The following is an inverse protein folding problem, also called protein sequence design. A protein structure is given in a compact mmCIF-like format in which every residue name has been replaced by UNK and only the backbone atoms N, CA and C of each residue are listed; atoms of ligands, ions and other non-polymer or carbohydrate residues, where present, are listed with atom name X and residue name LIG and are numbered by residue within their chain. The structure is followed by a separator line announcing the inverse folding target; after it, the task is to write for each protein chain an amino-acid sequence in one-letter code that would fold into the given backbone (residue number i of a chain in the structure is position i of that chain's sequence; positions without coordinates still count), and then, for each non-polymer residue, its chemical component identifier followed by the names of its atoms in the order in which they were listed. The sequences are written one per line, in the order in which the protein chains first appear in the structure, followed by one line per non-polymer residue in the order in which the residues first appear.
data_IF_537369506240
#
_entry.id   IF_537369506240
#
_cell.length_a   1.000
_cell.length_b   1.000
_cell.length_c   1.000
_cell.angle_alpha   90.00
_cell.angle_beta   90.00
_cell.angle_gamma   90.00
#
_symmetry.space_group_name_H-M   'P 1'
#
loop_
_entity.id
_entity.type
_entity.pdbx_description
1 polymer ?
#
# COMPACT_ATOMS: atom_id res chain seq x y z
N UNK A 1 16.83 2.42 25.38
CA UNK A 1 17.12 1.59 24.71
C UNK A 1 15.85 0.06 24.55
N UNK A 2 14.33 0.20 25.17
CA UNK A 2 14.27 -1.07 25.38
C UNK A 2 14.17 -1.71 23.09
N UNK A 3 14.55 -2.58 22.95
CA UNK A 3 14.34 -3.42 21.89
C UNK A 3 12.84 -4.23 21.27
N UNK A 4 13.36 -4.32 19.74
CA UNK A 4 11.84 -4.62 19.01
C UNK A 4 11.43 -6.17 19.65
N UNK A 5 12.64 -6.98 20.54
CA UNK A 5 12.29 -8.03 21.10
C UNK A 5 11.21 -8.03 22.43
N UNK A 6 11.59 -7.20 22.65
CA UNK A 6 10.87 -6.28 23.98
C UNK A 6 8.94 -6.83 23.77
N UNK A 7 8.86 -5.85 22.41
CA UNK A 7 7.31 -5.06 22.20
C UNK A 7 6.87 -6.74 21.75
N UNK A 8 7.53 -7.29 20.56
CA UNK A 8 6.93 -8.62 20.10
C UNK A 8 7.02 -9.43 21.53
N UNK A 9 7.72 -9.57 22.28
CA UNK A 9 7.57 -9.92 23.59
C UNK A 9 6.17 -9.52 24.37
N UNK A 10 6.04 -8.28 24.67
CA UNK A 10 4.79 -7.67 25.21
C UNK A 10 3.30 -8.08 24.44
N UNK A 11 3.22 -8.52 23.03
CA UNK A 11 2.15 -8.64 22.18
C UNK A 11 2.18 -9.91 22.51
N UNK A 12 2.92 -10.90 22.52
CA UNK A 12 2.54 -12.33 22.63
C UNK A 12 2.11 -12.82 23.92
N UNK A 13 2.47 -11.94 24.94
CA UNK A 13 2.24 -12.01 26.29
C UNK A 13 0.33 -11.63 26.50
N UNK A 14 0.36 -10.12 26.02
CA UNK A 14 -1.11 -9.77 25.78
C UNK A 14 -1.97 -11.14 25.02
N UNK A 15 -1.12 -11.51 24.00
CA UNK A 15 -2.09 -12.51 23.30
C UNK A 15 -2.35 -14.21 24.30
N UNK A 16 -1.25 -14.36 24.81
CA UNK A 16 -1.50 -15.64 25.88
C UNK A 16 -2.60 -14.98 27.06
N UNK A 17 -2.11 -13.63 27.53
CA UNK A 17 -3.12 -13.30 28.90
C UNK A 17 -4.48 -13.55 28.13
N UNK A 18 -4.76 -13.19 27.09
CA UNK A 18 -6.32 -12.82 26.85
C UNK A 18 -6.96 -14.12 26.36
N UNK A 19 -5.85 -15.01 26.05
CA UNK A 19 -6.28 -16.53 25.98
C UNK A 19 -6.16 -17.13 26.63
N UNK A 20 -5.30 -16.98 28.09
CA UNK A 20 -5.53 -17.50 29.36
C UNK A 20 -6.85 -16.66 30.05
N UNK A 21 -6.67 -15.57 30.09
CA UNK A 21 -8.30 -14.77 30.66
C UNK A 21 -9.24 -15.79 30.20
N UNK A 22 -9.35 -15.69 28.88
CA UNK A 22 -10.30 -16.60 28.25
C UNK A 22 -11.10 -17.72 28.72
N UNK A 23 -9.79 -18.71 29.13
CA UNK A 23 -10.08 -20.01 29.75
C UNK A 23 -10.46 -20.05 31.15
N UNK A 24 -9.75 -19.22 31.69
CA UNK A 24 -10.21 -18.83 33.38
C UNK A 24 -11.65 -18.71 33.45
N UNK A 25 -12.06 -17.58 32.31
CA UNK A 25 -13.03 -17.33 32.86
C UNK A 25 -14.04 -18.13 32.34
N UNK A 26 -13.96 -19.24 31.25
CA UNK A 26 -14.40 -20.50 30.88
C UNK A 26 -14.78 -21.51 31.84
N UNK A 27 -13.75 -21.67 32.99
CA UNK A 27 -13.47 -22.45 33.90
C UNK A 27 -14.58 -21.89 35.24
N UNK A 28 -13.93 -20.60 35.13
CA UNK A 28 -15.43 -20.18 36.46
C UNK A 28 -16.73 -20.42 35.97
N UNK A 29 -16.81 -20.07 34.90
CA UNK A 29 -18.52 -20.32 33.87
C UNK A 29 -19.08 -21.81 34.68
N UNK A 30 -17.91 -22.46 34.04
CA UNK A 30 -18.21 -24.06 34.19
C UNK A 30 -18.79 -24.27 35.59
N UNK A 31 -17.82 -23.46 36.84
CA UNK A 31 -17.97 -24.07 38.37
C UNK A 31 -18.90 -23.41 39.03
N UNK A 32 -19.54 -22.18 38.48
CA UNK A 32 -20.43 -21.51 39.19
C UNK A 32 -22.26 -21.26 38.00
N UNK A 33 -22.12 -21.70 37.32
CA UNK A 33 -23.22 -22.18 36.06
C UNK A 33 -23.96 -20.55 35.92
N UNK A 34 -23.00 -19.57 35.74
CA UNK A 34 -23.72 -18.39 35.50
C UNK A 34 -24.03 -18.23 33.98
N UNK A 35 -25.03 -18.41 33.58
CA UNK A 35 -25.95 -18.05 32.31
C UNK A 35 -24.94 -16.44 31.63
N UNK A 36 -25.21 -15.04 32.76
CA UNK A 36 -24.56 -14.09 32.14
C UNK A 36 -23.49 -13.30 32.36
N UNK A 37 -22.59 -14.19 32.93
CA UNK A 37 -21.34 -14.47 32.56
C UNK A 37 -20.57 -15.32 31.67
N UNK A 38 -20.86 -16.18 30.54
CA UNK A 38 -21.02 -17.15 29.78
C UNK A 38 -21.28 -15.78 28.38
N UNK A 39 -22.51 -14.99 28.66
CA UNK A 39 -22.47 -13.86 27.58
C UNK A 39 -21.83 -12.76 27.32
N UNK A 40 -21.19 -12.54 28.57
CA UNK A 40 -20.54 -11.57 28.35
C UNK A 40 -19.26 -11.73 28.11
N UNK A 41 -18.55 -13.27 27.89
CA UNK A 41 -17.44 -13.82 27.41
C UNK A 41 -18.23 -13.90 25.88
N UNK A 42 -18.96 -14.24 25.89
CA UNK A 42 -19.23 -13.97 24.46
C UNK A 42 -19.11 -12.74 23.71
N UNK A 43 -19.53 -11.85 23.79
CA UNK A 43 -20.05 -10.55 23.51
C UNK A 43 -18.54 -9.37 23.04
N UNK A 44 -18.08 -9.72 24.55
CA UNK A 44 -16.94 -8.64 24.61
C UNK A 44 -15.92 -9.02 23.42
N UNK A 45 -15.39 -9.75 23.05
CA UNK A 45 -14.24 -9.94 22.22
C UNK A 45 -14.88 -9.33 20.62
N UNK A 46 -16.17 -9.58 20.64
CA UNK A 46 -17.20 -9.40 19.45
C UNK A 46 -17.34 -7.47 18.87
N UNK A 47 -17.43 -6.97 20.34
CA UNK A 47 -17.64 -5.83 20.22
C UNK A 47 -16.18 -4.79 19.93
N UNK A 48 -15.08 -5.69 20.53
CA UNK A 48 -14.16 -5.09 20.95
C UNK A 48 -13.62 -4.80 19.26
N UNK A 49 -13.03 -5.81 19.27
CA UNK A 49 -12.90 -6.12 17.32
C UNK A 49 -13.74 -5.19 16.41
N UNK A 50 -14.96 -4.95 16.63
CA UNK A 50 -15.89 -4.40 15.88
C UNK A 50 -15.75 -3.17 15.74
N UNK A 51 -15.29 -2.70 17.18
CA UNK A 51 -15.12 -0.95 17.50
C UNK A 51 -14.07 -0.22 16.94
N UNK A 52 -13.08 -1.37 17.29
CA UNK A 52 -11.39 -1.11 16.57
C UNK A 52 -11.69 -0.83 15.44
N UNK A 53 -12.21 -1.73 15.00
CA UNK A 53 -12.31 -1.77 13.22
C UNK A 53 -12.87 -0.88 12.73
N UNK A 54 -14.12 -0.09 13.20
CA UNK A 54 -14.83 0.93 12.45
C UNK A 54 -13.76 1.69 13.30
N UNK A 55 -13.55 2.18 14.50
CA UNK A 55 -12.35 3.20 14.80
C UNK A 55 -11.44 3.14 13.67
N UNK A 56 -10.58 2.25 13.11
CA UNK A 56 -9.50 2.18 12.14
C UNK A 56 -10.08 2.63 10.97
N UNK A 57 -11.67 2.26 10.25
CA UNK A 57 -11.77 3.10 9.29
C UNK A 57 -12.14 4.30 9.52
N UNK A 58 -12.46 4.81 10.17
CA UNK A 58 -13.31 6.23 10.46
C UNK A 58 -12.32 7.10 10.53
N UNK A 59 -10.95 6.78 11.39
CA UNK A 59 -10.04 7.89 12.07
C UNK A 59 -8.91 7.84 11.01
N UNK A 60 -8.45 6.67 10.67
CA UNK A 60 -7.29 6.39 9.97
C UNK A 60 -7.64 5.87 8.28
N UNK A 61 -8.90 6.15 8.16
CA UNK A 61 -9.07 5.67 6.51
C UNK A 61 -8.97 4.27 6.22
N UNK A 62 -8.24 3.47 7.13
CA UNK A 62 -7.88 2.18 5.93
C UNK A 62 -9.10 1.55 5.51
N UNK A 63 -8.58 0.98 4.19
CA UNK A 63 -9.65 0.10 3.49
C UNK A 63 -9.68 -1.37 4.44
N UNK A 64 -10.70 -1.18 5.47
CA UNK A 64 -11.22 -2.95 6.25
C UNK A 64 -12.49 -2.31 5.95
N UNK A 65 -13.19 -2.04 5.12
CA UNK A 65 -14.70 -1.60 4.88
C UNK A 65 -15.50 -3.22 4.84
N UNK A 66 -14.77 -3.94 4.27
CA UNK A 66 -15.39 -5.24 3.69
C UNK A 66 -15.33 -6.00 4.92
N UNK A 67 -14.28 -6.05 6.03
CA UNK A 67 -14.10 -6.90 7.23
C UNK A 67 -14.93 -6.08 8.52
N UNK A 68 -15.09 -4.68 8.51
CA UNK A 68 -16.32 -4.35 9.21
C UNK A 68 -17.78 -4.92 8.96
N UNK A 69 -18.03 -4.59 7.16
CA UNK A 69 -19.45 -5.16 6.84
C UNK A 69 -19.64 -7.21 7.02
N UNK A 70 -18.67 -7.47 7.09
CA UNK A 70 -18.48 -8.79 7.85
C UNK A 70 -18.77 -8.90 9.73
N UNK A 71 -18.25 -8.45 10.25
CA UNK A 71 -17.60 -8.25 11.66
C UNK A 71 -19.14 -7.66 12.54
N UNK A 72 -19.95 -6.70 11.47
CA UNK A 72 -21.01 -6.02 12.79
C UNK A 72 -22.41 -7.18 12.43
N UNK A 73 -22.58 -7.72 10.95
CA UNK A 73 -23.38 -8.79 11.11
C UNK A 73 -23.15 -9.71 12.56
N UNK A 74 -22.34 -10.24 12.72
CA UNK A 74 -21.57 -11.47 13.58
C UNK A 74 -21.86 -10.86 14.81
N UNK A 75 -21.46 -9.66 15.03
CA UNK A 75 -21.94 -9.07 16.35
C UNK A 75 -23.25 -8.99 16.80
N UNK A 76 -24.12 -8.81 15.68
CA UNK A 76 -25.77 -8.71 16.13
C UNK A 76 -26.19 -9.64 15.95
N UNK A 77 -25.49 -11.13 15.38
CA UNK A 77 -26.32 -12.19 15.65
C UNK A 77 -26.26 -12.85 16.86
N UNK A 78 -24.70 -12.24 17.31
CA UNK A 78 -24.43 -12.74 18.81
C UNK A 78 -25.10 -12.08 19.67
N UNK A 79 -25.44 -10.87 19.76
CA UNK A 79 -25.97 -9.92 20.79
C UNK A 79 -28.14 -10.50 20.27
N UNK A 80 -28.31 -11.18 18.96
CA UNK A 80 -29.39 -10.95 19.19
C UNK A 80 -30.03 -12.73 19.64
N UNK A 81 -29.10 -13.35 19.96
CA UNK A 81 -28.98 -14.73 20.33
C UNK A 81 -28.73 -14.85 22.15
N UNK A 82 -27.95 -13.38 22.67
CA UNK A 82 -28.12 -13.46 23.96
C UNK A 82 -29.20 -12.70 24.31
N UNK A 83 -29.86 -12.12 23.71
CA UNK A 83 -31.62 -11.24 23.84
C UNK A 83 -32.83 -12.57 23.77
N UNK A 84 -32.70 -13.74 23.03
CA UNK A 84 -32.81 -15.03 22.72
C UNK A 84 -34.13 -14.49 21.65
N UNK A 85 -33.81 -13.33 20.62
CA UNK A 85 -34.95 -12.70 19.77
C UNK A 85 -34.39 -14.04 18.41
N UNK A 86 -33.99 -14.70 18.55
CA UNK A 86 -33.61 -15.52 17.23
C UNK A 86 -33.62 -16.86 17.55
N UNK A 87 -34.06 -17.68 16.36
CA UNK A 87 -33.70 -19.21 16.43
C UNK A 87 -31.79 -19.40 15.81
N UNK A 88 -31.44 -19.94 16.82
CA UNK A 88 -29.91 -20.35 16.49
C UNK A 88 -29.36 -21.04 14.96
N UNK A 89 -30.73 -21.25 14.32
CA UNK A 89 -30.58 -22.31 12.89
C UNK A 89 -30.28 -20.20 11.97
N UNK A 90 -30.86 -19.26 12.13
CA UNK A 90 -31.06 -18.21 11.61
C UNK A 90 -29.18 -17.63 12.29
N UNK A 91 -29.30 -17.53 13.04
CA UNK A 91 -28.11 -16.90 13.49
C UNK A 91 -26.72 -17.91 13.07
N UNK A 92 -26.65 -19.04 12.77
CA UNK A 92 -25.49 -19.91 12.27
C UNK A 92 -25.64 -19.14 10.78
N UNK A 93 -26.70 -19.36 9.86
CA UNK A 93 -26.94 -18.92 8.53
C UNK A 93 -26.25 -17.43 8.54
N UNK A 94 -26.49 -16.59 9.54
CA UNK A 94 -26.05 -14.84 9.47
C UNK A 94 -24.47 -14.97 9.58
N UNK A 95 -24.09 -15.83 10.60
CA UNK A 95 -22.97 -16.30 11.35
C UNK A 95 -21.78 -16.56 9.83
N UNK A 96 -22.51 -17.56 9.17
CA UNK A 96 -21.56 -18.28 8.16
C UNK A 96 -21.49 -17.60 6.70
N UNK A 97 -22.42 -16.70 6.31
CA UNK A 97 -22.40 -15.78 4.95
C UNK A 97 -20.75 -14.82 6.07
N UNK A 98 -21.22 -14.58 6.83
CA UNK A 98 -20.34 -13.13 7.48
C UNK A 98 -18.80 -13.67 7.88
N UNK A 99 -18.78 -14.70 7.88
CA UNK A 99 -17.01 -15.63 7.93
C UNK A 99 -16.74 -15.35 6.70
N UNK A 100 -17.83 -15.71 5.59
CA UNK A 100 -17.55 -15.66 4.25
C UNK A 100 -16.68 -14.18 3.51
N UNK A 101 -17.69 -13.32 4.22
CA UNK A 101 -17.21 -12.12 3.45
C UNK A 101 -15.89 -11.34 4.61
N UNK A 102 -15.77 -11.96 5.65
CA UNK A 102 -14.72 -11.41 6.55
C UNK A 102 -13.25 -11.72 5.71
N UNK A 103 -13.59 -13.67 5.27
CA UNK A 103 -12.01 -14.02 4.73
C UNK A 103 -12.34 -13.89 3.32
N UNK A 104 -12.79 -13.25 2.73
CA UNK A 104 -13.06 -12.40 0.93
C UNK A 104 -12.31 -10.91 1.68
N UNK A 105 -12.93 -10.29 2.71
CA UNK A 105 -12.20 -9.26 2.78
C UNK A 105 -10.67 -9.36 3.53
N UNK A 106 -10.43 -10.62 4.13
CA UNK A 106 -8.62 -10.60 4.60
C UNK A 106 -7.70 -11.61 3.56
N UNK A 107 -8.70 -11.97 2.00
CA UNK A 107 -8.43 -12.31 0.78
C UNK A 107 -7.43 -11.05 0.04
N UNK A 108 -8.24 -10.04 0.09
CA UNK A 108 -7.70 -8.50 -0.30
C UNK A 108 -5.99 -7.99 -0.34
N UNK A 109 -5.44 -7.69 -1.27
CA UNK A 109 -4.03 -7.27 -1.06
C UNK A 109 -4.04 -6.33 0.43
N UNK A 110 -5.21 -5.21 0.26
CA UNK A 110 -5.36 -4.02 1.24
C UNK A 110 -5.28 -4.91 2.24
N UNK A 111 -5.37 -5.60 3.00
CA UNK A 111 -5.60 -6.41 3.94
C UNK A 111 -4.35 -6.71 4.19
N UNK A 112 -3.39 -7.42 3.46
CA UNK A 112 -1.97 -7.69 3.70
C UNK A 112 -1.30 -6.30 4.29
N UNK A 113 -1.49 -5.24 3.79
CA UNK A 113 -0.67 -3.89 4.01
C UNK A 113 -1.27 -3.52 5.41
N UNK A 114 -2.38 -3.62 5.79
CA UNK A 114 -2.87 -3.22 7.24
C UNK A 114 -2.07 -4.16 8.28
N UNK A 115 -1.49 -5.66 8.16
CA UNK A 115 -1.27 -6.43 8.87
C UNK A 115 0.26 -5.93 8.49
N UNK A 116 0.87 -5.82 8.06
CA UNK A 116 2.29 -5.17 7.58
C UNK A 116 2.50 -4.19 8.14
N UNK A 117 1.19 -3.10 8.47
CA UNK A 117 1.45 -1.69 9.02
C UNK A 117 1.74 -2.21 10.62
N UNK A 118 0.35 -2.68 10.87
CA UNK A 118 0.28 -3.38 12.51
C UNK A 118 1.02 -4.16 13.11
N UNK A 119 1.73 -5.03 12.78
CA UNK A 119 2.82 -5.73 12.61
C UNK A 119 4.33 -4.65 12.16
N UNK A 120 4.39 -3.50 11.64
CA UNK A 120 5.31 -2.53 12.21
C UNK A 120 4.85 -1.51 13.33
N UNK A 121 3.78 -1.13 13.63
CA UNK A 121 3.38 -0.70 15.00
C UNK A 121 3.90 -1.54 16.08
N UNK A 122 3.34 -3.16 16.06
CA UNK A 122 3.71 -3.77 17.29
C UNK A 122 5.26 -3.98 17.16
N UNK A 123 6.04 -3.36 16.10
CA UNK A 123 7.46 -3.93 16.03
C UNK A 123 7.85 -2.21 16.79
N UNK A 124 7.27 -0.82 16.42
CA UNK A 124 7.82 -0.06 16.85
C UNK A 124 7.36 1.00 18.02
N UNK A 125 5.92 0.25 18.68
CA UNK A 125 6.31 0.73 19.29
C UNK A 125 4.70 2.46 20.27
N UNK A 126 5.07 3.12 19.25
CA UNK A 126 4.63 4.18 19.19
C UNK A 126 4.26 4.68 17.80
N UNK A 127 3.03 5.38 17.16
CA UNK A 127 3.42 6.42 16.15
C UNK A 127 4.14 7.42 16.15
N UNK A 128 5.55 7.36 15.31
CA UNK A 128 6.25 8.32 15.72
C UNK A 128 5.50 9.76 14.36
N UNK A 129 4.99 10.30 15.27
CA UNK A 129 4.43 11.63 14.29
C UNK A 129 5.76 11.95 13.36
N UNK A 130 5.28 11.31 12.37
CA UNK A 130 6.39 11.40 11.20
C UNK A 130 6.97 13.00 11.05
N UNK A 131 8.07 13.22 11.33
CA UNK A 131 8.62 14.61 10.73
C UNK A 131 8.78 13.88 9.08
N UNK A 132 8.32 14.85 8.36
CA UNK A 132 7.94 14.37 6.95
C UNK A 132 8.25 13.44 6.02
N UNK A 133 7.69 12.49 6.75
CA UNK A 133 8.89 11.38 5.55
C UNK A 133 8.79 11.18 4.66
N UNK A 134 10.17 10.51 3.90
CA UNK A 134 9.97 9.88 2.48
C UNK A 134 8.99 8.90 2.42
N UNK A 135 7.74 9.41 1.68
CA UNK A 135 6.94 8.40 1.79
C UNK A 135 6.70 7.78 0.55
N UNK A 136 7.20 6.65 1.13
CA UNK A 136 7.69 5.58 0.11
C UNK A 136 6.73 4.64 -0.16
N UNK A 137 6.26 4.08 -1.95
CA UNK A 137 5.40 3.46 -2.25
C UNK A 137 4.70 4.34 -3.11
N UNK A 138 3.55 3.93 -3.82
CA UNK A 138 2.90 4.23 -5.57
C UNK A 138 2.53 5.19 -5.32
N UNK A 139 2.64 6.45 -6.03
CA UNK A 139 2.14 8.12 -6.15
C UNK A 139 1.38 8.50 -7.45
N UNK A 140 0.25 8.54 -7.55
CA UNK A 140 -0.16 8.98 -8.77
C UNK A 140 -0.49 10.37 -9.25
N UNK A 141 0.34 10.76 -9.96
CA UNK A 141 0.12 12.63 -10.06
C UNK A 141 -0.78 12.96 -11.65
N UNK A 142 -1.87 12.81 -11.69
CA UNK A 142 -2.97 13.51 -12.75
C UNK A 142 -2.78 14.65 -13.51
N UNK A 143 -2.29 14.19 -14.85
CA UNK A 143 -1.97 16.14 -15.31
C UNK A 143 -2.95 15.75 -16.66
N UNK A 144 -3.59 17.07 -16.69
CA UNK A 144 -3.67 17.13 -18.38
C UNK A 144 -3.05 17.16 -19.74
N UNK A 145 -3.20 16.25 -20.66
CA UNK A 145 -2.64 16.08 -21.94
C UNK A 145 -2.00 17.86 -22.41
N UNK A 146 -2.36 18.59 -22.30
CA UNK A 146 -2.40 19.95 -22.99
C UNK A 146 -1.18 20.46 -22.09
N UNK A 147 -0.92 20.21 -21.08
CA UNK A 147 0.45 20.68 -20.23
C UNK A 147 1.72 20.27 -19.32
N UNK A 148 2.18 19.59 -21.03
CA UNK A 148 3.76 19.36 -21.06
C UNK A 148 4.67 20.10 -20.38
N UNK A 149 4.63 21.39 -20.37
CA UNK A 149 5.49 22.43 -20.16
C UNK A 149 5.71 22.32 -18.52
N UNK A 150 4.03 22.05 -17.77
CA UNK A 150 4.10 22.38 -16.57
C UNK A 150 4.56 20.90 -15.89
N UNK A 151 4.29 19.65 -16.57
CA UNK A 151 4.97 18.19 -16.46
C UNK A 151 6.20 18.16 -16.37
N UNK A 152 7.09 18.48 -17.06
CA UNK A 152 8.67 18.83 -16.98
C UNK A 152 8.72 19.96 -15.73
N UNK A 153 8.27 20.82 -15.71
CA UNK A 153 8.50 21.96 -14.79
C UNK A 153 7.94 21.26 -13.00
N UNK A 154 7.29 19.99 -13.18
CA UNK A 154 6.97 19.89 -12.03
C UNK A 154 8.09 18.40 -11.55
N UNK A 155 8.23 18.07 -12.72
CA UNK A 155 9.46 16.77 -12.42
C UNK A 155 10.90 17.55 -12.24
N UNK A 156 11.11 18.84 -12.86
CA UNK A 156 12.07 19.59 -11.92
C UNK A 156 12.21 20.00 -10.77
N UNK A 157 11.29 20.40 -10.36
CA UNK A 157 11.01 20.88 -9.07
C UNK A 157 11.16 19.31 -8.16
N UNK A 158 10.79 18.70 -8.34
CA UNK A 158 10.42 17.32 -7.67
C UNK A 158 12.20 16.55 -7.87
N UNK A 159 12.77 16.84 -8.67
CA UNK A 159 14.36 16.39 -8.82
C UNK A 159 15.17 17.82 -7.80
N UNK A 160 14.56 18.47 -7.76
CA UNK A 160 15.67 19.95 -7.03
C UNK A 160 15.31 19.31 -4.95
N UNK A 161 13.86 18.91 -5.13
CA UNK A 161 13.47 18.54 -3.47
C UNK A 161 14.10 17.27 -3.33
N UNK A 162 14.26 16.21 -4.04
CA UNK A 162 14.36 15.27 -3.68
C UNK A 162 16.12 15.48 -3.86
N UNK A 163 16.96 16.16 -4.16
CA UNK A 163 18.10 16.17 -4.17
C UNK A 163 18.53 17.20 -2.43
N UNK A 164 17.75 18.16 -2.63
CA UNK A 164 18.05 18.76 -1.02
C UNK A 164 17.66 18.02 0.30
N UNK A 165 16.82 16.76 -0.18
CA UNK A 165 16.74 15.92 0.97
C UNK A 165 17.50 14.44 0.54
N UNK A 166 18.42 14.43 0.00
CA UNK A 166 19.37 13.09 0.12
C UNK A 166 18.91 11.82 -1.14
N UNK A 167 17.57 12.18 -1.66
CA UNK A 167 16.85 11.17 -2.22
C UNK A 167 17.38 11.41 -4.01
N UNK A 168 17.70 10.04 -4.17
CA UNK A 168 18.09 9.43 -5.20
C UNK A 168 17.25 9.39 -6.38
N UNK A 169 17.02 10.46 -7.68
CA UNK A 169 15.56 10.56 -8.82
C UNK A 169 16.01 9.33 -10.03
N UNK A 170 15.43 8.84 -10.39
CA UNK A 170 15.54 7.83 -11.67
C UNK A 170 14.42 8.33 -12.26
N UNK A 171 14.01 8.70 -13.39
CA UNK A 171 13.78 9.21 -14.56
C UNK A 171 13.47 8.38 -15.58
N UNK A 172 12.46 7.38 -15.35
CA UNK A 172 11.44 6.65 -17.11
C UNK A 172 11.27 7.51 -18.01
N UNK A 173 12.32 7.47 -18.93
CA UNK A 173 11.64 8.23 -20.21
C UNK A 173 11.43 6.87 -21.21
N UNK A 174 9.88 7.13 -21.67
CA UNK A 174 9.73 6.19 -22.81
C UNK A 174 9.45 6.63 -23.98
N UNK A 175 10.51 5.95 -25.28
CA UNK A 175 10.36 6.50 -26.61
C UNK A 175 10.88 7.91 -26.74
N UNK A 176 11.79 8.61 -25.75
CA UNK A 176 12.25 9.58 -25.88
C UNK A 176 11.34 11.02 -26.03
N UNK A 177 10.21 10.46 -24.89
CA UNK A 177 8.93 11.64 -25.36
C UNK A 177 9.34 12.75 -25.24
N UNK A 178 10.64 12.97 -23.46
CA UNK A 178 11.24 14.03 -23.18
C UNK A 178 12.71 13.33 -23.54
N UNK A 179 13.32 14.46 -24.05
CA UNK A 179 14.73 14.12 -24.55
C UNK A 179 15.50 14.43 -23.27
N UNK A 180 16.56 13.51 -23.04
CA UNK A 180 17.35 13.63 -21.76
C UNK A 180 18.59 15.46 -22.31
N UNK A 181 18.37 15.87 -22.86
CA UNK A 181 18.88 17.49 -23.66
C UNK A 181 18.09 18.76 -22.37
N UNK A 182 17.16 18.25 -22.22
CA UNK A 182 15.88 19.02 -21.31
C UNK A 182 16.49 18.96 -19.83
N UNK A 183 16.86 17.84 -19.14
CA UNK A 183 17.55 18.07 -17.76
C UNK A 183 18.76 17.98 -18.04
N UNK A 184 19.54 18.98 -18.62
CA UNK A 184 21.20 18.86 -18.50
C UNK A 184 21.67 19.23 -17.37
N UNK A 185 20.92 20.51 -16.61
CA UNK A 185 21.43 21.17 -15.68
C UNK A 185 21.01 19.83 -14.53
N UNK A 186 19.92 19.48 -14.02
CA UNK A 186 19.45 17.79 -13.39
C UNK A 186 20.24 16.89 -13.49
N UNK A 187 21.02 16.68 -14.65
CA UNK A 187 21.96 15.53 -14.62
C UNK A 187 23.37 16.04 -14.05
N UNK A 188 23.71 16.83 -13.52
CA UNK A 188 24.87 17.41 -12.96
C UNK A 188 24.77 16.09 -11.55
N UNK A 189 23.41 16.86 -11.02
CA UNK A 189 22.83 15.99 -9.86
C UNK A 189 22.81 14.68 -9.32
N UNK A 190 22.14 14.58 -8.36
CA UNK A 190 21.95 12.85 -8.50
C UNK A 190 20.51 12.62 -9.10
N UNK A 191 20.72 12.57 -10.40
CA UNK A 191 19.56 12.15 -11.27
C UNK A 191 20.10 11.03 -12.47
N UNK A 192 19.17 10.17 -12.42
CA UNK A 192 19.47 8.54 -13.24
C UNK A 192 18.24 8.97 -14.38
N UNK A 193 18.44 8.69 -15.80
CA UNK A 193 17.55 8.68 -16.62
C UNK A 193 17.64 7.34 -17.43
N UNK A 194 16.59 6.72 -17.21
CA UNK A 194 16.48 5.12 -17.96
C UNK A 194 15.52 5.26 -19.24
N UNK A 195 16.15 5.48 -20.28
CA UNK A 195 15.75 5.73 -21.07
C UNK A 195 14.83 4.56 -22.28
N UNK A 196 14.14 4.49 -22.15
CA UNK A 196 13.37 2.96 -23.18
C UNK A 196 12.93 3.00 -24.41
N UNK A 197 13.53 2.35 -25.19
CA UNK A 197 14.04 2.36 -26.69
C UNK A 197 13.30 1.16 -26.83
N UNK A 198 12.94 0.65 -28.61
CA UNK A 198 12.63 -0.80 -29.09
C UNK A 198 14.35 -1.56 -29.35
N UNK A 199 15.28 -0.60 -29.44
CA UNK A 199 16.50 -1.22 -29.56
C UNK A 199 16.95 -2.47 -28.71
N UNK A 200 17.97 -2.93 -29.38
CA UNK A 200 18.27 -4.27 -28.58
C UNK A 200 19.39 -4.31 -27.73
N UNK A 201 19.50 -3.37 -27.22
CA UNK A 201 20.64 -2.87 -26.16
C UNK A 201 20.52 -3.82 -24.98
N UNK A 202 21.58 -4.19 -24.55
CA UNK A 202 21.79 -5.16 -23.51
C UNK A 202 21.56 -4.55 -22.41
N UNK A 203 20.86 -4.80 -21.37
CA UNK A 203 21.22 -4.06 -19.93
C UNK A 203 21.84 -4.43 -19.45
N UNK A 204 23.02 -3.70 -18.74
CA UNK A 204 24.54 -4.20 -18.61
C UNK A 204 24.28 -3.93 -16.80
N UNK A 205 24.04 -2.54 -16.52
CA UNK A 205 23.62 -2.60 -14.86
C UNK A 205 23.08 -0.76 -14.59
N UNK A 206 21.91 -0.70 -13.67
CA UNK A 206 22.23 0.59 -13.47
C UNK A 206 23.26 1.22 -12.51
N UNK A 207 23.15 2.31 -12.57
CA UNK A 207 24.10 3.98 -12.06
C UNK A 207 25.89 3.43 -12.48
N UNK A 208 25.72 2.84 -13.32
CA UNK A 208 27.47 2.95 -13.86
C UNK A 208 27.04 4.26 -14.71
N UNK A 209 25.96 4.51 -15.51
CA UNK A 209 25.71 5.64 -16.15
C UNK A 209 24.66 6.66 -15.63
N UNK A 210 24.70 8.16 -16.09
CA UNK A 210 23.35 8.58 -15.77
C UNK A 210 22.29 8.80 -16.75
N UNK A 211 22.54 7.84 -17.93
CA UNK A 211 21.82 7.88 -18.73
C UNK A 211 22.46 6.26 -19.21
N UNK A 212 21.19 5.18 -18.94
CA UNK A 212 20.82 3.96 -19.43
C UNK A 212 19.85 3.61 -20.01
N UNK A 213 20.27 2.98 -21.22
CA UNK A 213 19.14 2.39 -22.18
C UNK A 213 18.87 1.44 -21.90
N UNK A 214 17.06 1.14 -22.15
CA UNK A 214 16.86 -0.62 -21.80
C UNK A 214 15.83 -0.33 -22.93
N UNK A 215 15.46 -1.92 -23.05
CA UNK A 215 14.73 -2.19 -24.33
C UNK A 215 13.21 -2.22 -23.21
N UNK A 216 12.13 -1.76 -24.58
CA UNK A 216 11.06 -2.03 -24.22
C UNK A 216 9.87 -3.40 -23.94
N UNK A 217 10.71 -3.86 -23.28
CA UNK A 217 10.48 -5.31 -22.49
C UNK A 217 9.65 -4.92 -20.95
N UNK A 218 8.83 -5.67 -20.71
CA UNK A 218 8.58 -5.41 -19.33
C UNK A 218 8.98 -5.92 -18.14
N UNK A 219 9.81 -7.39 -18.78
CA UNK A 219 10.56 -7.97 -18.14
C UNK A 219 11.72 -7.41 -17.51
N UNK A 220 12.05 -6.62 -18.43
CA UNK A 220 12.87 -5.64 -18.27
C UNK A 220 13.08 -4.39 -17.48
N UNK A 221 11.64 -3.72 -17.43
CA UNK A 221 11.37 -2.87 -16.75
C UNK A 221 10.96 -3.01 -15.23
N UNK A 222 10.43 -4.80 -14.68
CA UNK A 222 10.49 -5.22 -13.88
C UNK A 222 11.45 -5.57 -12.90
N UNK A 223 12.68 -5.84 -13.74
CA UNK A 223 13.93 -6.01 -13.26
C UNK A 223 14.39 -4.62 -12.97
N UNK A 224 14.14 -3.61 -13.16
CA UNK A 224 14.95 -2.48 -13.32
C UNK A 224 14.69 -1.59 -12.12
N UNK A 225 13.48 -1.95 -11.73
CA UNK A 225 12.89 -1.40 -10.80
C UNK A 225 13.11 -2.40 -9.30
N UNK A 226 13.07 -3.47 -9.82
CA UNK A 226 14.05 -4.44 -8.56
C UNK A 226 15.39 -4.18 -8.07
N UNK A 227 16.37 -3.68 -9.37
CA UNK A 227 17.67 -3.25 -8.82
C UNK A 227 17.74 -1.96 -8.06
N UNK A 228 16.61 -1.49 -8.15
CA UNK A 228 16.66 0.09 -7.84
C UNK A 228 16.48 -0.24 -6.48
N UNK A 229 15.33 -0.74 -6.18
CA UNK A 229 14.74 -1.34 -4.84
C UNK A 229 15.93 -1.92 -4.12
N UNK A 230 16.89 -2.76 -4.27
CA UNK A 230 17.89 -3.77 -3.93
C UNK A 230 18.93 -2.73 -3.94
N UNK A 231 19.30 -1.71 -4.85
CA UNK A 231 20.71 -0.83 -4.43
C UNK A 231 20.37 -0.02 -3.41
N UNK A 232 18.73 0.71 -3.62
CA UNK A 232 18.36 1.51 -2.02
C UNK A 232 18.85 0.92 -0.70
N UNK A 233 18.07 -0.33 -0.08
CA UNK A 233 18.32 -1.25 1.04
C UNK A 233 19.71 -1.21 0.87
N UNK A 234 20.59 -2.02 -0.59
CA UNK A 234 22.00 -1.73 0.07
C UNK A 234 22.88 -0.73 0.81
N UNK A 235 22.48 0.74 0.21
CA UNK A 235 23.31 1.58 -0.11
C UNK A 235 22.44 2.61 1.27
N UNK A 236 20.97 2.23 1.38
CA UNK A 236 20.08 3.06 2.45
C UNK A 236 20.46 4.34 2.21
N UNK A 237 20.18 4.73 0.88
CA UNK A 237 19.65 6.10 0.16
C UNK A 237 18.64 6.01 -0.09
N UNK A 238 17.39 7.07 0.22
CA UNK A 238 15.76 6.31 -0.73
C UNK A 238 16.01 7.10 -2.04
N UNK A 239 15.19 6.05 -2.88
CA UNK A 239 15.19 6.65 -4.10
C UNK A 239 13.59 7.21 -4.34
N UNK A 240 13.50 8.06 -5.57
CA UNK A 240 11.90 8.31 -6.70
C UNK A 240 12.54 7.67 -7.58
N UNK A 241 11.71 6.92 -8.30
CA UNK A 241 10.96 6.31 -9.38
C UNK A 241 10.21 7.21 -10.05
N UNK A 242 10.38 8.04 -11.19
CA UNK A 242 9.64 8.57 -11.68
C UNK A 242 9.19 8.34 -13.30
N UNK A 243 8.01 7.78 -13.51
CA UNK A 243 7.59 7.09 -14.56
C UNK A 243 6.54 8.08 -15.65
N UNK A 244 7.07 8.47 -16.56
CA UNK A 244 6.54 9.47 -17.51
C UNK A 244 6.61 8.91 -18.89
N UNK A 245 5.37 8.38 -19.73
CA UNK A 245 4.20 8.45 -18.58
C UNK A 245 3.52 7.39 -18.55
N UNK A 246 3.07 7.45 -17.55
CA UNK A 246 2.14 5.86 -17.24
C UNK A 246 1.18 4.82 -18.23
N UNK A 247 0.87 6.34 -18.32
CA UNK A 247 -0.76 6.28 -19.91
C UNK A 247 0.15 5.65 -20.60
N UNK A 248 0.74 6.16 -21.35
CA UNK A 248 1.20 5.70 -22.92
C UNK A 248 1.82 3.65 -22.60
N UNK A 249 1.95 3.59 -21.64
CA UNK A 249 2.94 2.42 -21.16
C UNK A 249 1.66 1.56 -20.98
N UNK A 250 0.51 2.18 -20.45
CA UNK A 250 -0.89 1.41 -20.12
C UNK A 250 -1.70 1.16 -21.53
N UNK A 251 -1.63 2.05 -22.48
CA UNK A 251 -1.93 1.88 -23.79
C UNK A 251 -1.60 0.85 -24.69
N UNK A 252 0.24 0.38 -24.76
CA UNK A 252 1.12 -0.05 -25.54
C UNK A 252 1.16 -1.31 -24.81
N UNK A 253 0.82 -1.71 -24.11
CA UNK A 253 1.13 -2.88 -22.90
C UNK A 253 0.20 -3.37 -22.11
N UNK A 254 -1.01 -2.99 -22.31
CA UNK A 254 -2.05 -3.18 -21.67
C UNK A 254 -2.09 -3.02 -20.08
N UNK A 255 -3.67 -2.80 -19.46
CA UNK A 255 -3.77 -2.07 -18.42
C UNK A 255 -2.98 -3.32 -16.99
N UNK A 256 -3.65 -4.58 -17.30
CA UNK A 256 -3.70 -5.31 -16.56
C UNK A 256 -2.24 -5.97 -16.01
N UNK A 257 -1.79 -6.26 -17.20
CA UNK A 257 0.36 -6.42 -16.92
C UNK A 257 0.68 -5.10 -16.27
N UNK A 258 0.70 -4.08 -16.67
CA UNK A 258 1.37 -2.92 -15.42
C UNK A 258 0.63 -3.19 -14.14
N UNK A 259 -0.91 -3.29 -14.29
CA UNK A 259 -1.52 -3.33 -12.72
C UNK A 259 -0.84 -4.03 -12.43
N UNK A 260 -0.92 -5.80 -12.61
CA UNK A 260 -0.09 -7.00 -11.84
C UNK A 260 1.50 -6.64 -11.41
N UNK A 261 2.44 -6.06 -12.32
CA UNK A 261 3.75 -5.49 -12.37
C UNK A 261 3.68 -4.28 -10.61
N UNK A 262 2.79 -3.72 -10.80
CA UNK A 262 2.71 -2.83 -9.67
C UNK A 262 2.76 -2.40 -8.64
N UNK A 263 1.62 -3.64 -8.39
CA UNK A 263 0.38 -4.65 -7.33
C UNK A 263 1.75 -5.54 -6.56
N UNK A 264 2.45 -6.16 -7.23
CA UNK A 264 3.07 -6.58 -7.12
C UNK A 264 4.74 -6.40 -6.23
N UNK A 265 5.00 -5.01 -6.49
CA UNK A 265 6.26 -3.88 -6.45
C UNK A 265 5.91 -3.11 -5.13
N UNK A 266 4.72 -3.07 -5.14
CA UNK A 266 4.17 -1.85 -3.73
C UNK A 266 4.97 -2.42 -2.70
N UNK A 267 4.81 -3.48 -2.03
CA UNK A 267 5.33 -4.02 -0.54
C UNK A 267 6.78 -3.68 -0.69
N UNK A 268 7.27 -4.78 -2.16
CA UNK A 268 9.06 -4.32 -1.90
C UNK A 268 9.35 -2.64 -2.10
N UNK A 269 8.51 -2.02 -2.73
CA UNK A 269 9.07 -0.60 -3.06
C UNK A 269 8.80 0.30 -1.52
N UNK A 270 8.16 -0.23 -0.38
CA UNK A 270 8.19 0.14 0.72
C UNK A 270 9.06 -0.24 1.51
N UNK A 271 9.42 -1.37 1.67
CA UNK A 271 10.64 -1.89 2.13
C UNK A 271 11.94 -1.62 1.91
N UNK A 272 12.06 -1.09 0.43
CA UNK A 272 13.30 -0.33 0.05
C UNK A 272 13.42 0.72 0.12
N UNK A 273 12.58 1.51 1.54
CA UNK A 273 12.59 3.04 1.38
C UNK A 273 12.73 4.02 -0.68
N UNK A 274 11.91 3.15 -1.60
CA UNK A 274 11.50 3.68 -2.51
C UNK A 274 10.37 4.37 -2.74
N UNK A 275 10.19 5.30 -3.47
CA UNK A 275 8.73 6.16 -3.51
C UNK A 275 8.56 5.82 -5.62
N UNK A 276 7.68 5.38 -5.85
CA UNK A 276 7.24 5.28 -7.23
C UNK A 276 5.98 6.56 -8.15
N UNK A 277 6.35 7.20 -8.17
CA UNK A 277 6.08 8.66 -9.32
C UNK A 277 5.32 8.33 -10.76
N UNK A 278 3.86 8.03 -10.59
CA UNK A 278 3.46 7.61 -12.23
C UNK A 278 2.75 8.81 -12.76
N UNK A 279 3.37 9.19 -13.87
CA UNK A 279 1.94 10.64 -14.42
C UNK A 279 0.80 9.92 -14.91
N UNK A 280 -0.10 9.97 -14.89
CA UNK A 280 -1.00 9.50 -15.26
C UNK A 280 -2.17 11.03 -16.24
N UNK A 281 -2.79 10.74 -17.54
CA UNK A 281 -3.23 11.20 -18.16
C UNK A 281 -4.93 10.58 -18.32
N UNK A 282 -5.55 11.52 -17.49
CA UNK A 282 -7.38 10.61 -17.55
C UNK A 282 -7.86 10.61 -18.98
N UNK A 283 -7.55 11.81 -19.93
CA UNK A 283 -8.38 12.18 -21.10
C UNK A 283 -7.95 10.96 -22.12
N UNK A 284 -6.91 10.04 -21.79
CA UNK A 284 -6.36 9.52 -22.93
C UNK A 284 -6.81 8.09 -22.73
N UNK A 285 -7.55 8.11 -21.64
CA UNK A 285 -8.27 6.64 -21.16
C UNK A 285 -9.36 6.11 -22.25
N UNK A 286 -10.13 5.70 -23.03
CA UNK A 286 -11.43 5.39 -22.99
C UNK A 286 -12.18 5.12 -21.82
N UNK A 287 -11.53 4.13 -21.23
CA UNK A 287 -12.34 3.66 -19.78
C UNK A 287 -11.66 4.36 -18.48
N UNK A 288 -12.55 5.52 -18.19
CA UNK A 288 -12.53 5.28 -16.64
C UNK A 288 -11.96 4.56 -15.69
N UNK A 289 -12.58 2.86 -15.61
CA UNK A 289 -12.55 2.17 -14.81
C UNK A 289 -11.28 1.97 -14.59
N UNK A 290 -10.19 2.05 -15.97
CA UNK A 290 -8.57 1.94 -16.16
C UNK A 290 -8.17 2.77 -15.13
N UNK A 291 -7.91 3.91 -15.24
CA UNK A 291 -7.67 5.10 -14.76
C UNK A 291 -7.95 4.65 -12.77
N UNK A 292 -9.44 4.59 -12.25
CA UNK A 292 -9.44 4.62 -11.10
C UNK A 292 -8.63 3.04 -11.01
N UNK A 293 -8.64 2.01 -11.58
CA UNK A 293 -7.98 1.02 -10.89
C UNK A 293 -6.41 1.55 -10.23
N UNK A 294 -5.91 2.13 -11.14
CA UNK A 294 -4.70 2.62 -10.84
C UNK A 294 -4.19 3.53 -9.53
N UNK A 295 -5.42 4.10 -9.15
CA UNK A 295 -5.78 4.97 -8.56
C UNK A 295 -5.92 4.24 -7.25
N UNK A 296 -7.02 3.24 -6.95
CA UNK A 296 -7.33 2.35 -5.69
C UNK A 296 -5.73 1.39 -4.74
N UNK A 297 -4.60 1.27 -5.80
CA UNK A 297 -3.73 1.15 -5.57
C UNK A 297 -2.34 2.06 -4.96
N UNK A 298 -2.52 3.18 -5.24
CA UNK A 298 -1.81 4.48 -4.80
C UNK A 298 -2.37 4.60 -3.46
N UNK A 299 -0.95 5.42 -2.73
CA UNK A 299 -1.19 5.47 -1.61
C UNK A 299 -0.96 7.05 -1.09
N UNK A 300 -1.04 8.10 -2.57
CA UNK A 300 -1.50 9.70 -2.91
C UNK A 300 -1.53 9.67 -4.14
N UNK A 301 -2.76 10.67 -4.49
CA UNK A 301 -3.18 10.94 -5.50
C UNK A 301 -3.08 12.61 -5.61
N UNK A 302 -2.47 12.55 -6.69
CA UNK A 302 -1.95 14.40 -6.70
C UNK A 302 -3.04 15.13 -8.10
N UNK A 303 -3.66 15.84 -8.15
CA UNK A 303 -4.33 16.16 -9.10
C UNK A 303 -3.82 17.77 -9.29
N UNK A 304 -3.24 17.98 -10.81
CA UNK A 304 -3.44 19.34 -10.87
C UNK A 304 -4.56 20.05 -11.64
N UNK A 305 -4.82 21.30 -11.36
CA UNK A 305 -6.16 21.64 -11.80
C UNK A 305 -6.46 22.31 -13.24
N UNK A 306 -7.65 21.76 -13.79
CA UNK A 306 -7.44 22.00 -15.28
C UNK A 306 -8.00 23.63 -15.18
N UNK A 307 -6.79 24.38 -15.97
CA UNK A 307 -7.06 25.27 -16.40
C UNK A 307 -8.33 25.72 -17.53
#
# INVERSE_FOLDING_TARGET
MSGIGELVNKAKITLILTLALQSILFLIMYRYDNESLAWVMLLVPHIVITLSLGYLYTRFKVDVLTIVVGWVPILLANITLSANLLDILYIDLISGVSKIIVYYGMSKPSFSVLVDDLREFMLTGMPSEYAEEHKSGITIIKMNTNSKSKEIEWIKHRIRDNNKRGIRTILFSYYDIIHPSVFQEELAEMLYLVRVTQDRNKYTSLFENKITTVNDDLNIFHRVISDIINASRETTIPADIIIYTLSQIILMKGPNRIYTILVSKNPELKEGDVSLSCIIHPDVHEDHATVSKFESISREIIQFPHD
#
